data_IF_892836214602
#
_entry.id   IF_892836214602
#
_cell.length_a   1.000
_cell.length_b   1.000
_cell.length_c   1.000
_cell.angle_alpha   90.00
_cell.angle_beta   90.00
_cell.angle_gamma   90.00
#
_symmetry.space_group_name_H-M   'P 1'
#
loop_
_entity.id
_entity.type
_entity.pdbx_description
1 polymer ?
#
# COMPACT_ATOMS: atom_id res chain seq x y z
N UNK A 1 -12.71 38.10 38.64
CA UNK A 1 -13.38 36.61 38.23
C UNK A 1 -12.16 36.18 37.56
N UNK A 2 -11.13 35.21 37.69
CA UNK A 2 -9.64 35.00 37.94
C UNK A 2 -9.61 33.24 36.66
N UNK A 3 -9.55 33.19 35.49
CA UNK A 3 -9.81 32.12 34.80
C UNK A 3 -8.43 31.52 35.58
N UNK A 4 -8.69 30.16 36.06
CA UNK A 4 -7.70 29.39 35.97
C UNK A 4 -6.64 28.63 35.02
N UNK A 5 -4.91 28.54 35.00
CA UNK A 5 -4.52 28.31 33.90
C UNK A 5 -4.71 26.75 34.19
N UNK A 6 -4.87 26.19 33.25
CA UNK A 6 -4.53 24.76 32.59
C UNK A 6 -3.74 24.28 32.25
N UNK A 7 -2.28 24.39 32.87
CA UNK A 7 -0.90 23.88 33.06
C UNK A 7 -1.08 21.97 34.06
N UNK A 8 -1.25 21.08 33.09
CA UNK A 8 -1.59 20.22 33.84
C UNK A 8 -2.11 18.53 32.86
N UNK A 9 -0.75 17.94 32.79
CA UNK A 9 -0.62 17.06 32.03
C UNK A 9 -0.62 17.34 30.63
N UNK A 10 0.41 17.83 30.38
CA UNK A 10 0.98 17.69 28.46
C UNK A 10 2.42 17.11 28.60
N UNK A 11 2.25 15.43 28.90
CA UNK A 11 2.97 14.59 28.27
C UNK A 11 3.35 14.47 27.17
N UNK A 12 4.51 14.91 26.61
CA UNK A 12 4.97 14.42 24.79
C UNK A 12 4.22 13.12 24.86
N UNK A 13 3.46 12.67 23.75
CA UNK A 13 2.91 11.62 23.42
C UNK A 13 4.26 10.43 22.93
N UNK A 14 3.86 8.97 23.63
CA UNK A 14 5.35 7.99 23.42
C UNK A 14 6.07 7.78 21.92
N UNK A 15 7.11 7.78 21.65
CA UNK A 15 7.65 7.87 20.41
C UNK A 15 7.66 6.13 19.78
N UNK A 16 8.09 5.96 18.56
CA UNK A 16 7.76 4.68 18.27
C UNK A 16 9.01 4.28 18.29
N UNK A 17 9.18 2.69 18.58
CA UNK A 17 10.51 2.14 18.62
C UNK A 17 10.19 0.85 17.37
N UNK A 18 11.16 0.72 16.50
CA UNK A 18 11.52 0.02 15.40
C UNK A 18 12.48 -1.01 16.27
N UNK A 19 11.37 -2.44 15.88
CA UNK A 19 12.11 -3.88 16.45
C UNK A 19 12.03 -4.54 15.47
N UNK A 20 13.92 -4.88 14.87
CA UNK A 20 13.98 -5.84 14.23
C UNK A 20 13.30 -7.19 14.29
N UNK A 21 12.87 -7.72 13.66
CA UNK A 21 12.64 -9.29 13.78
C UNK A 21 11.99 -9.98 12.40
N UNK A 22 13.23 -10.90 12.24
CA UNK A 22 12.65 -11.72 10.94
C UNK A 22 12.04 -12.65 10.66
N UNK A 23 10.78 -13.22 10.33
CA UNK A 23 9.90 -12.10 9.84
C UNK A 23 9.69 -11.60 11.88
N UNK A 24 8.54 -10.33 11.46
CA UNK A 24 7.51 -10.30 12.68
C UNK A 24 6.64 -11.20 12.43
N UNK A 25 5.84 -11.41 13.68
CA UNK A 25 5.38 -12.69 13.97
C UNK A 25 3.82 -12.31 14.45
N UNK A 26 3.59 -11.32 14.94
CA UNK A 26 2.44 -9.97 15.12
C UNK A 26 2.47 -8.97 15.68
N UNK A 27 1.38 -8.08 15.05
CA UNK A 27 0.64 -6.84 16.26
C UNK A 27 -0.26 -6.54 16.41
N UNK A 28 -0.85 -5.57 17.03
CA UNK A 28 -2.26 -5.43 17.73
C UNK A 28 -2.88 -4.27 17.04
N UNK A 29 -4.28 -4.49 16.66
CA UNK A 29 -5.09 -3.32 16.06
C UNK A 29 -5.87 -3.00 17.46
N UNK A 30 -5.71 -2.06 17.87
CA UNK A 30 -6.50 -1.53 19.21
C UNK A 30 -7.99 -0.48 18.80
N UNK A 31 -7.37 0.80 17.58
CA UNK A 31 -8.47 1.40 16.94
C UNK A 31 -9.64 0.68 16.25
N UNK A 32 -9.32 -0.63 15.69
CA UNK A 32 -10.08 -1.09 14.89
C UNK A 32 -10.04 -0.10 13.33
N UNK A 33 -9.28 0.20 12.55
CA UNK A 33 -8.85 0.74 11.49
C UNK A 33 -7.22 0.70 11.44
N UNK A 34 -6.82 0.45 10.30
CA UNK A 34 -5.60 -0.23 9.78
C UNK A 34 -5.74 1.06 8.36
N UNK A 35 -4.06 1.28 8.78
CA UNK A 35 -3.58 2.09 7.39
C UNK A 35 -2.78 1.15 6.56
N UNK A 36 -2.23 1.31 5.31
CA UNK A 36 -1.90 0.44 4.51
C UNK A 36 -1.22 1.32 3.48
N UNK A 37 -0.01 0.56 3.00
CA UNK A 37 0.23 1.02 1.55
C UNK A 37 1.94 1.47 2.29
N UNK A 38 2.39 2.23 1.49
CA UNK A 38 3.46 2.60 1.60
C UNK A 38 3.67 3.96 1.98
N UNK A 39 5.03 4.67 2.60
CA UNK A 39 4.59 5.38 3.67
C UNK A 39 3.86 7.19 3.30
N UNK A 40 3.54 7.60 1.82
CA UNK A 40 2.78 8.31 1.04
C UNK A 40 1.53 7.69 1.15
N UNK A 41 0.70 7.18 1.08
CA UNK A 41 -0.01 6.41 0.75
C UNK A 41 -0.78 6.19 2.38
N UNK A 42 -0.10 5.58 3.33
CA UNK A 42 -0.29 6.03 4.65
C UNK A 42 -0.71 6.99 5.25
N UNK A 43 0.30 8.47 4.62
CA UNK A 43 -0.32 9.61 5.09
C UNK A 43 -1.15 10.53 4.84
N UNK A 44 -1.73 9.91 3.59
CA UNK A 44 -2.92 10.56 2.96
C UNK A 44 -4.20 9.46 3.82
N UNK A 45 -3.80 8.23 4.06
CA UNK A 45 -4.93 7.40 4.84
C UNK A 45 -5.48 8.14 5.91
N UNK A 46 -4.19 8.39 6.87
CA UNK A 46 -4.48 9.04 8.49
C UNK A 46 -5.12 10.24 8.32
N UNK A 47 -5.10 11.13 6.99
CA UNK A 47 -5.29 12.12 6.49
C UNK A 47 -7.28 12.00 6.20
N UNK A 48 -7.25 10.98 5.46
CA UNK A 48 -8.53 10.93 4.63
C UNK A 48 -10.01 10.58 5.83
N UNK A 49 -11.09 11.25 5.65
CA UNK A 49 -12.13 10.95 6.70
C UNK A 49 -13.06 9.83 5.65
N UNK A 50 -12.79 8.85 5.22
CA UNK A 50 -13.02 7.78 4.31
C UNK A 50 -12.40 6.30 4.66
N UNK A 51 -13.17 5.66 4.97
CA UNK A 51 -13.12 4.13 4.35
C UNK A 51 -12.95 3.52 3.14
N UNK A 52 -11.84 2.86 2.86
CA UNK A 52 -12.10 1.68 2.28
C UNK A 52 -12.59 0.47 2.49
N UNK A 53 -13.61 -0.06 1.86
CA UNK A 53 -14.70 -1.31 1.92
C UNK A 53 -14.60 -2.49 1.19
N UNK A 54 -15.13 -3.78 0.77
CA UNK A 54 -15.18 -4.59 0.27
C UNK A 54 -16.35 -3.94 -1.46
N UNK A 55 -16.43 -3.08 -1.32
CA UNK A 55 -17.03 -2.54 -2.29
C UNK A 55 -16.30 -2.13 -3.48
N UNK A 56 -16.17 -2.46 -4.91
CA UNK A 56 -15.33 -1.82 -6.10
C UNK A 56 -14.72 -0.48 -5.98
N UNK A 57 -13.44 -0.35 -5.50
CA UNK A 57 -12.99 1.19 -5.62
C UNK A 57 -13.11 1.88 -6.69
N UNK A 58 -13.54 2.72 -7.41
CA UNK A 58 -14.04 3.68 -8.35
C UNK A 58 -12.44 3.76 -9.14
N UNK A 59 -12.61 3.57 -9.98
CA UNK A 59 -11.74 4.21 -11.16
C UNK A 59 -11.47 5.51 -11.21
N UNK A 60 -10.45 6.08 -11.21
CA UNK A 60 -10.09 7.05 -11.06
C UNK A 60 -9.11 7.74 -12.51
N UNK A 61 -8.46 6.78 -13.08
CA UNK A 61 -7.92 6.92 -14.42
C UNK A 61 -7.53 5.93 -15.22
N UNK A 62 -7.39 5.44 -16.19
CA UNK A 62 -7.51 5.12 -17.57
C UNK A 62 -6.48 5.46 -18.41
N UNK A 63 -5.18 5.35 -18.79
CA UNK A 63 -4.82 5.55 -19.92
C UNK A 63 -3.21 4.16 -20.07
N UNK A 64 -4.27 3.72 -21.63
CA UNK A 64 -3.81 2.42 -22.13
C UNK A 64 -3.86 1.39 -21.00
N UNK A 65 -3.42 0.67 -21.10
CA UNK A 65 -3.27 -0.57 -20.28
C UNK A 65 -3.19 -0.29 -18.43
N UNK A 66 -3.17 0.56 -18.01
CA UNK A 66 -2.64 1.00 -16.91
C UNK A 66 -4.21 1.42 -16.48
N UNK A 67 -4.86 0.88 -14.95
CA UNK A 67 -5.96 0.92 -14.84
C UNK A 67 -5.80 1.59 -13.17
N UNK A 68 -6.32 2.55 -12.33
CA UNK A 68 -5.94 3.19 -11.19
C UNK A 68 -7.41 3.68 -10.76
N UNK A 69 -7.55 3.33 -8.70
CA UNK A 69 -8.06 3.04 -8.64
C UNK A 69 -8.35 4.18 -7.22
N UNK A 70 -9.62 5.10 -7.00
CA UNK A 70 -9.58 5.78 -5.74
C UNK A 70 -9.44 5.27 -4.02
N UNK A 71 -8.06 4.29 -3.82
CA UNK A 71 -7.99 3.88 -2.73
C UNK A 71 -8.26 5.22 -1.64
N UNK A 72 -8.51 4.64 -0.13
CA UNK A 72 -8.50 5.57 0.96
C UNK A 72 -7.42 5.32 1.50
N UNK A 73 -6.25 4.25 1.28
CA UNK A 73 -5.36 3.82 2.19
C UNK A 73 -5.58 3.98 3.86
N UNK A 74 -7.08 3.83 3.70
CA UNK A 74 -7.36 3.46 5.70
C UNK A 74 -8.56 2.59 5.38
N UNK A 75 -9.00 1.46 5.99
CA UNK A 75 -10.01 0.58 6.09
C UNK A 75 -10.55 0.36 7.52
N UNK A 76 -12.11 0.14 8.19
CA UNK A 76 -12.18 -0.43 9.29
C UNK A 76 -11.53 -1.82 9.10
N UNK A 77 -11.00 -2.31 10.91
CA UNK A 77 -10.14 -3.41 10.40
C UNK A 77 -10.73 -4.20 11.85
N UNK A 78 -11.16 -5.94 11.88
CA UNK A 78 -10.90 -6.51 12.85
C UNK A 78 -10.07 -6.13 14.30
N UNK A 79 -10.60 -5.30 15.17
CA UNK A 79 -9.44 -5.30 16.52
C UNK A 79 -8.96 -6.63 16.82
N UNK A 80 -8.33 -6.78 17.44
CA UNK A 80 -7.09 -7.41 18.18
C UNK A 80 -5.81 -8.10 17.78
N UNK A 81 -5.22 -9.09 17.77
CA UNK A 81 -3.95 -9.18 17.24
C UNK A 81 -3.96 -9.91 15.72
N UNK A 82 -3.26 -9.62 14.97
CA UNK A 82 -2.83 -9.63 13.88
C UNK A 82 -1.38 -10.40 13.63
N UNK A 83 -1.42 -11.68 12.85
CA UNK A 83 -0.53 -12.07 12.85
C UNK A 83 0.02 -11.38 11.08
N UNK A 84 1.46 -12.41 11.36
CA UNK A 84 2.19 -11.92 9.76
C UNK A 84 3.21 -13.12 9.39
N UNK A 85 2.42 -13.70 8.37
CA UNK A 85 3.30 -14.55 7.78
C UNK A 85 4.10 -14.44 6.51
N UNK A 86 5.17 -15.29 6.27
CA UNK A 86 5.58 -14.83 4.78
C UNK A 86 5.09 -15.68 4.12
N UNK A 87 4.96 -15.61 3.04
CA UNK A 87 4.32 -16.63 1.57
C UNK A 87 5.28 -16.82 0.74
N UNK A 88 5.34 -18.07 0.01
CA UNK A 88 6.26 -18.90 -0.47
C UNK A 88 5.56 -19.68 -1.90
N UNK A 89 6.14 -19.25 -2.85
CA UNK A 89 6.12 -20.45 -4.05
C UNK A 89 7.33 -21.35 -4.55
N UNK A 90 7.17 -22.29 -4.27
CA UNK A 90 8.37 -23.38 -3.51
C UNK A 90 9.41 -22.74 -2.55
N UNK A 91 10.36 -22.97 -3.05
CA UNK A 91 11.55 -22.27 -2.15
C UNK A 91 11.46 -20.65 -2.09
N UNK A 92 10.80 -20.03 -2.55
CA UNK A 92 11.10 -18.62 -3.15
C UNK A 92 10.01 -18.08 -2.40
N UNK A 93 10.62 -16.78 -1.30
CA UNK A 93 9.62 -16.19 -0.62
C UNK A 93 9.25 -14.46 -1.83
N UNK A 94 7.72 -14.64 -1.51
CA UNK A 94 7.12 -13.97 -2.46
C UNK A 94 6.50 -12.64 -2.20
N UNK A 95 6.09 -12.51 -1.00
CA UNK A 95 5.57 -11.47 0.05
C UNK A 95 5.04 -12.43 1.62
N UNK A 96 4.04 -11.84 2.01
CA UNK A 96 3.57 -11.79 3.23
C UNK A 96 1.61 -11.68 3.29
N UNK A 97 1.07 -12.66 4.38
CA UNK A 97 0.23 -12.42 4.65
C UNK A 97 -0.34 -11.77 6.20
N UNK A 98 -0.97 -10.49 6.22
CA UNK A 98 -1.11 -10.17 7.38
C UNK A 98 -2.93 -10.39 7.50
N UNK A 99 -3.10 -10.78 8.40
CA UNK A 99 -4.15 -11.69 9.09
C UNK A 99 -4.75 -11.57 10.41
N UNK A 100 -6.04 -11.13 10.83
CA UNK A 100 -6.70 -11.64 12.36
C UNK A 100 -6.39 -13.05 12.82
N UNK A 101 -6.22 -13.01 14.24
CA UNK A 101 -6.32 -14.35 14.46
C UNK A 101 -6.91 -15.19 14.72
N UNK A 102 -7.99 -14.73 14.70
CA UNK A 102 -9.33 -15.44 14.17
C UNK A 102 -9.71 -15.82 13.00
N UNK A 103 -8.70 -15.75 11.91
CA UNK A 103 -9.41 -16.41 9.98
C UNK A 103 -8.12 -16.52 10.24
N UNK A 104 -8.29 -18.05 8.80
CA UNK A 104 -7.57 -18.50 8.48
C UNK A 104 -6.86 -17.79 7.13
N UNK A 105 -5.57 -17.75 7.50
CA UNK A 105 -4.45 -16.85 6.65
C UNK A 105 -3.59 -17.70 5.31
N UNK A 106 -4.37 -19.21 5.16
CA UNK A 106 -4.05 -19.87 4.36
C UNK A 106 -5.40 -19.84 3.55
N UNK A 107 -6.47 -19.51 3.83
CA UNK A 107 -7.92 -19.60 3.13
C UNK A 107 -7.86 -18.15 2.53
N UNK A 108 -7.50 -17.02 3.30
CA UNK A 108 -7.18 -15.55 3.10
C UNK A 108 -6.01 -15.22 1.68
N UNK A 109 -4.99 -16.36 1.57
CA UNK A 109 -3.61 -16.57 0.81
C UNK A 109 -4.73 -17.24 -0.85
N UNK A 110 -5.35 -18.56 -0.41
CA UNK A 110 -6.06 -19.27 -1.60
C UNK A 110 -7.21 -18.49 -2.20
N UNK A 111 -7.78 -17.38 -1.08
CA UNK A 111 -8.78 -16.34 -2.04
C UNK A 111 -7.73 -15.19 -3.03
N UNK A 112 -7.13 -15.03 -2.64
CA UNK A 112 -6.59 -13.86 -3.39
C UNK A 112 -6.07 -14.63 -4.29
N UNK A 113 -5.11 -15.83 -4.25
CA UNK A 113 -4.66 -16.72 -5.47
C UNK A 113 -5.90 -16.50 -6.54
N UNK A 114 -7.11 -17.30 -6.40
CA UNK A 114 -8.18 -17.74 -6.93
C UNK A 114 -8.55 -16.32 -7.85
N UNK A 115 -8.34 -15.66 -6.95
CA UNK A 115 -9.20 -14.00 -7.57
C UNK A 115 -7.94 -13.33 -8.66
N UNK A 116 -6.17 -14.05 -8.54
CA UNK A 116 -5.57 -13.44 -9.45
C UNK A 116 -5.27 -12.03 -9.73
N UNK A 117 -4.68 -11.37 -10.90
CA UNK A 117 -4.92 -10.15 -11.22
C UNK A 117 -6.21 -9.45 -11.81
N UNK A 118 -7.48 -8.85 -11.07
CA UNK A 118 -8.42 -7.98 -11.76
C UNK A 118 -8.14 -6.64 -11.47
N UNK A 119 -7.71 -6.28 -12.61
CA UNK A 119 -7.87 -4.85 -12.89
C UNK A 119 -9.01 -3.64 -12.79
N UNK A 120 -9.80 -4.51 -12.88
CA UNK A 120 -11.20 -4.14 -12.78
C UNK A 120 -12.14 -4.39 -11.45
N UNK A 121 -11.42 -5.28 -10.43
CA UNK A 121 -11.85 -6.07 -9.76
C UNK A 121 -14.05 -6.46 -9.36
N UNK A 122 -13.67 -6.79 -11.04
CA UNK A 122 -14.65 -7.66 -11.33
C UNK A 122 -15.15 -9.49 -11.25
N UNK A 123 -14.30 -9.66 -10.21
CA UNK A 123 -14.23 -11.12 -9.61
C UNK A 123 -15.61 -11.95 -8.64
N UNK A 124 -15.58 -13.30 -9.06
CA UNK A 124 -16.64 -13.72 -7.93
C UNK A 124 -16.92 -13.13 -6.84
N UNK A 125 -15.40 -13.01 -6.19
CA UNK A 125 -15.19 -12.87 -4.64
C UNK A 125 -15.19 -11.90 -4.10
N UNK A 126 -16.52 -11.48 -3.98
CA UNK A 126 -16.48 -9.89 -3.20
C UNK A 126 -16.49 -9.35 -2.18
N UNK A 127 -15.52 -10.22 -1.73
CA UNK A 127 -14.63 -9.53 -0.16
C UNK A 127 -13.57 -9.57 -0.54
N UNK A 128 -13.34 -10.11 -1.55
CA UNK A 128 -11.52 -9.45 -1.91
C UNK A 128 -11.31 -8.86 -2.82
N UNK A 129 -10.45 -7.61 -2.76
CA UNK A 129 -10.42 -6.55 -3.01
C UNK A 129 -8.46 -6.51 -3.68
N UNK A 130 -8.61 -6.30 -4.98
CA UNK A 130 -7.39 -6.19 -5.52
C UNK A 130 -6.76 -4.96 -5.70
N UNK A 131 -5.84 -4.61 -5.23
CA UNK A 131 -4.96 -3.73 -5.35
C UNK A 131 -3.72 -4.02 -6.51
N UNK A 132 -4.09 -2.86 -7.64
CA UNK A 132 -2.84 -2.98 -8.47
C UNK A 132 -1.65 -2.16 -8.49
N UNK A 133 -0.21 -2.15 -8.99
CA UNK A 133 0.82 -1.44 -9.11
C UNK A 133 0.80 -0.25 -9.00
N UNK A 134 0.14 0.11 -9.38
CA UNK A 134 -0.52 1.53 -9.65
C UNK A 134 -1.55 2.32 -8.87
N UNK A 135 -2.07 1.62 -8.01
CA UNK A 135 -2.80 2.15 -6.84
C UNK A 135 -1.97 3.04 -5.79
N UNK A 136 -0.95 2.59 -5.72
CA UNK A 136 0.31 2.46 -4.77
C UNK A 136 1.71 2.78 -4.82
N UNK A 137 2.83 2.63 -4.18
CA UNK A 137 3.80 2.76 -4.31
C UNK A 137 4.06 4.32 -5.21
N UNK A 138 5.65 3.66 -5.85
CA UNK A 138 6.14 5.13 -6.71
C UNK A 138 5.16 5.66 -8.06
N UNK A 139 4.45 4.78 -8.29
CA UNK A 139 3.42 4.70 -9.24
C UNK A 139 2.04 5.73 -9.05
N UNK A 140 2.02 5.98 -7.33
CA UNK A 140 0.47 6.61 -7.04
C UNK A 140 0.93 8.28 -6.58
N UNK A 141 0.48 9.30 -7.15
CA UNK A 141 1.19 10.50 -6.87
C UNK A 141 0.10 10.91 -5.60
N UNK A 142 0.45 11.48 -4.53
CA UNK A 142 1.96 12.34 -4.50
C UNK A 142 2.66 11.57 -3.80
N UNK A 143 3.81 11.66 -4.44
CA UNK A 143 5.25 10.46 -4.14
C UNK A 143 5.70 11.14 -2.78
N UNK A 144 7.09 11.50 -3.23
CA UNK A 144 7.95 12.01 -1.85
C UNK A 144 7.94 13.38 -1.63
N UNK A 145 7.19 14.35 -2.17
CA UNK A 145 7.05 15.59 -1.70
C UNK A 145 5.90 15.31 -0.56
N UNK A 146 4.60 14.83 -0.29
CA UNK A 146 4.06 14.83 0.96
C UNK A 146 5.29 13.62 1.86
N UNK A 147 5.87 13.37 1.89
CA UNK A 147 6.72 12.58 3.19
C UNK A 147 7.95 13.76 3.23
N UNK A 148 8.46 14.56 2.70
CA UNK A 148 8.75 15.89 2.88
C UNK A 148 8.37 16.70 3.87
N UNK A 149 7.06 17.22 3.47
CA UNK A 149 6.36 18.11 4.01
C UNK A 149 6.34 17.88 5.24
N UNK A 150 5.82 16.52 4.99
CA UNK A 150 4.82 15.65 6.76
C UNK A 150 5.83 15.89 7.38
N UNK A 151 7.52 15.53 7.04
CA UNK A 151 8.55 15.28 8.13
C UNK A 151 8.84 17.02 8.32
N UNK A 152 8.98 17.74 7.80
CA UNK A 152 9.28 19.42 7.57
C UNK A 152 10.98 19.30 7.24
N UNK A 153 10.98 18.50 6.27
CA UNK A 153 12.54 19.03 5.45
C UNK A 153 12.02 19.43 4.41
N UNK A 154 13.27 20.25 3.68
CA UNK A 154 13.43 20.91 2.41
C UNK A 154 13.57 19.94 1.64
N UNK A 155 13.08 20.03 0.46
CA UNK A 155 12.95 19.32 -0.45
C UNK A 155 14.25 19.63 -1.34
N UNK A 156 14.52 20.90 -1.51
CA UNK A 156 15.65 21.16 -1.74
C UNK A 156 17.16 20.80 -1.14
N UNK A 157 16.57 20.55 0.05
CA UNK A 157 18.05 19.90 0.90
C UNK A 157 18.52 18.22 0.51
N UNK A 158 19.18 18.15 -0.30
CA UNK A 158 19.87 17.00 -0.97
C UNK A 158 20.75 16.48 0.32
N UNK A 159 21.47 16.87 1.16
CA UNK A 159 21.83 15.95 2.17
C UNK A 159 21.09 15.57 2.82
N UNK A 160 20.16 16.07 3.64
CA UNK A 160 18.86 15.83 4.54
C UNK A 160 18.31 14.80 3.40
N UNK A 161 18.46 14.30 2.87
CA UNK A 161 17.50 13.53 1.46
C UNK A 161 18.40 12.27 1.63
N UNK A 162 19.39 12.25 1.82
CA UNK A 162 20.62 10.97 1.33
C UNK A 162 21.00 10.00 2.60
N UNK A 163 20.80 9.04 2.73
CA UNK A 163 21.50 7.68 3.70
C UNK A 163 22.17 6.99 2.63
N UNK A 164 23.34 6.67 2.98
CA UNK A 164 24.10 5.67 2.55
C UNK A 164 24.33 6.11 1.14
N UNK A 165 24.56 7.55 0.74
CA UNK A 165 24.75 7.92 -0.80
C UNK A 165 22.82 7.53 -1.98
N UNK A 166 22.38 7.07 -1.28
CA UNK A 166 20.74 7.18 -2.13
C UNK A 166 20.13 7.78 -1.28
N UNK A 167 18.68 8.31 -2.29
CA UNK A 167 17.61 8.78 -1.76
C UNK A 167 16.59 8.08 -0.87
N UNK A 168 16.79 8.71 0.15
CA UNK A 168 15.92 7.69 1.72
C UNK A 168 14.72 7.61 1.07
N UNK A 169 14.14 8.97 1.00
CA UNK A 169 12.54 8.80 0.63
C UNK A 169 12.11 8.62 -0.31
N UNK A 170 12.62 8.78 -1.20
CA UNK A 170 12.26 7.69 -2.38
C UNK A 170 11.85 6.31 -2.53
N UNK A 171 13.37 5.69 -1.82
CA UNK A 171 12.77 4.55 -1.21
C UNK A 171 11.26 3.99 -0.29
N UNK A 172 11.07 5.30 0.43
CA UNK A 172 9.90 4.86 1.43
C UNK A 172 8.50 5.12 0.94
N UNK A 173 8.50 5.54 -0.33
CA UNK A 173 7.51 5.25 -1.64
C UNK A 173 7.77 3.98 -2.16
N UNK A 174 8.88 3.49 -2.74
CA UNK A 174 8.73 2.78 -4.37
C UNK A 174 9.10 1.33 -3.52
N UNK A 175 9.52 0.91 -2.59
CA UNK A 175 9.10 -0.55 -1.62
C UNK A 175 9.80 0.11 -0.29
N UNK A 176 8.87 -1.11 0.14
CA UNK A 176 8.18 -0.78 1.99
C UNK A 176 7.08 -0.81 2.39
N UNK A 177 5.91 -1.71 1.49
CA UNK A 177 4.66 -2.12 2.42
C UNK A 177 4.51 -1.81 4.20
N UNK A 178 3.27 -0.93 4.19
CA UNK A 178 2.88 -0.44 5.44
C UNK A 178 1.91 -1.46 6.35
N UNK A 179 1.23 -1.99 7.49
CA UNK A 179 0.16 -2.19 7.73
C UNK A 179 -0.02 -1.84 9.36
N UNK A 180 -0.17 -0.58 9.63
CA UNK A 180 -0.64 -0.33 10.85
C UNK A 180 -2.07 0.33 11.36
N UNK A 181 -1.85 0.04 12.98
CA UNK A 181 -3.04 0.43 13.55
C UNK A 181 -2.94 2.24 13.32
N UNK A 182 -3.90 2.81 13.10
CA UNK A 182 -4.01 3.80 12.90
C UNK A 182 -3.81 4.81 14.53
N UNK A 183 -3.62 4.55 15.45
CA UNK A 183 -3.47 5.21 16.23
C UNK A 183 -1.81 5.43 16.71
N UNK A 184 -1.35 4.08 15.53
CA UNK A 184 0.26 4.41 16.02
C UNK A 184 0.72 5.15 14.62
N UNK A 185 0.07 5.58 14.13
CA UNK A 185 0.35 6.64 12.59
C UNK A 185 1.32 7.52 13.64
N UNK A 186 0.79 8.77 14.51
CA UNK A 186 1.37 9.83 15.86
C UNK A 186 2.87 9.23 15.83
N UNK A 187 3.11 7.96 16.52
CA UNK A 187 4.06 7.82 17.36
C UNK A 187 5.40 7.49 16.26
N UNK A 188 5.14 6.96 14.85
CA UNK A 188 5.82 6.59 13.66
C UNK A 188 6.12 7.72 13.31
N UNK A 189 5.03 8.88 12.93
CA UNK A 189 6.11 9.74 12.20
C UNK A 189 6.49 10.89 13.50
N UNK A 190 6.21 11.03 14.22
CA UNK A 190 7.81 11.37 15.67
C UNK A 190 8.64 10.93 15.16
N UNK A 191 8.97 9.55 15.22
CA UNK A 191 10.02 8.79 15.31
C UNK A 191 10.72 9.06 14.04
N UNK A 192 10.06 9.52 12.90
CA UNK A 192 10.68 9.45 11.54
C UNK A 192 11.09 11.13 11.39
N UNK A 193 10.69 11.92 12.26
CA UNK A 193 10.76 13.15 12.36
C UNK A 193 12.46 13.33 13.11
N UNK A 194 12.12 12.45 14.31
CA UNK A 194 13.42 12.45 15.45
C UNK A 194 14.53 11.40 14.44
N UNK A 195 14.62 11.13 13.68
CA UNK A 195 15.92 10.78 12.39
C UNK A 195 15.72 9.33 12.14
N UNK A 196 14.72 8.43 13.29
CA UNK A 196 14.44 6.66 12.74
C UNK A 196 14.40 6.74 11.13
N UNK A 197 15.36 5.85 10.89
CA UNK A 197 15.57 5.24 9.89
C UNK A 197 14.92 4.30 9.72
N UNK A 198 13.87 3.97 9.22
CA UNK A 198 13.60 2.55 8.31
C UNK A 198 14.28 2.17 7.14
N UNK A 199 14.99 1.38 7.39
CA UNK A 199 16.47 0.47 6.47
C UNK A 199 15.13 -0.86 5.55
N UNK A 200 15.73 -1.17 4.44
CA UNK A 200 14.85 -2.01 3.98
C UNK A 200 15.07 -3.39 4.52
N UNK A 201 14.55 -3.31 5.34
CA UNK A 201 14.33 -4.66 6.26
C UNK A 201 13.00 -4.70 6.80
N UNK A 202 12.61 -6.07 7.45
CA UNK A 202 11.26 -6.50 7.87
C UNK A 202 10.85 -5.91 9.43
N UNK A 203 10.40 -4.96 9.78
CA UNK A 203 9.93 -4.32 11.25
C UNK A 203 8.58 -4.45 12.01
N UNK A 204 8.38 -4.72 13.08
CA UNK A 204 7.91 -4.82 13.89
C UNK A 204 7.83 -3.20 14.80
N UNK A 205 6.72 -2.35 14.79
CA UNK A 205 6.37 -1.00 14.94
C UNK A 205 5.68 -0.97 16.33
N UNK A 206 6.37 -0.70 17.15
CA UNK A 206 6.15 -0.41 18.65
C UNK A 206 6.04 1.01 18.96
N UNK A 207 4.71 1.47 20.33
CA UNK A 207 5.13 2.48 20.79
C UNK A 207 5.74 2.35 22.07
N UNK A 208 6.97 3.30 22.66
CA UNK A 208 8.11 3.09 23.47
C UNK A 208 7.18 3.42 24.70
N UNK A 209 7.44 2.18 25.82
CA UNK A 209 6.57 2.43 27.33
C UNK A 209 7.31 3.21 27.90
N UNK A 210 6.37 4.02 28.45
CA UNK A 210 6.57 5.04 29.16
C UNK A 210 7.52 4.86 30.41
N UNK A 211 8.27 5.49 30.82
CA UNK A 211 9.20 5.12 31.86
C UNK A 211 8.75 4.42 33.46
N UNK A 212 9.07 3.16 33.39
CA UNK A 212 8.64 2.61 34.50
C UNK A 212 7.77 1.51 34.55
N UNK A 213 6.75 1.24 33.22
CA UNK A 213 6.04 -0.14 32.52
C UNK A 213 6.96 -1.14 32.08
N UNK A 214 6.94 -1.61 32.37
CA UNK A 214 7.87 -3.35 31.71
C UNK A 214 6.78 -3.52 31.00
N UNK A 215 6.46 -3.24 29.72
CA UNK A 215 5.21 -3.65 29.13
C UNK A 215 5.40 -4.63 28.36
N UNK A 216 4.72 -5.89 27.86
CA UNK A 216 4.68 -6.91 26.88
C UNK A 216 4.91 -6.23 25.75
N UNK A 217 6.31 -6.90 24.98
CA UNK A 217 5.99 -6.07 23.59
C UNK A 217 4.92 -6.74 22.58
N UNK A 218 4.56 -7.31 22.27
CA UNK A 218 3.03 -8.05 22.53
C UNK A 218 2.11 -6.64 22.34
N UNK A 219 1.72 -5.79 23.64
CA UNK A 219 0.82 -5.22 24.02
C UNK A 219 1.08 -3.45 23.47
N UNK A 220 2.16 -3.30 23.11
CA UNK A 220 2.79 -1.75 22.49
C UNK A 220 2.41 -1.65 21.11
N UNK A 221 2.63 -3.21 20.38
CA UNK A 221 3.35 -2.80 18.81
C UNK A 221 2.04 -2.63 18.15
N UNK A 222 1.98 -1.72 16.94
CA UNK A 222 0.41 -1.24 16.19
C UNK A 222 1.07 -1.22 14.93
N UNK A 223 1.91 -2.04 14.28
CA UNK A 223 1.84 -2.48 12.80
C UNK A 223 3.28 -2.94 12.18
N UNK A 224 3.12 -2.96 11.08
CA UNK A 224 4.60 -3.49 10.62
C UNK A 224 5.22 -2.63 9.34
N UNK A 225 6.18 -3.14 9.08
CA UNK A 225 7.05 -2.12 7.71
C UNK A 225 7.21 -3.52 7.08
N UNK A 226 7.21 -4.44 6.04
CA UNK A 226 7.77 -5.07 5.24
C UNK A 226 8.28 -4.77 4.01
N UNK A 227 9.14 -5.56 3.52
CA UNK A 227 10.13 -5.45 2.19
C UNK A 227 10.53 -6.56 2.03
N UNK A 228 10.87 -6.71 0.69
CA UNK A 228 11.27 -8.24 0.55
C UNK A 228 12.21 -8.13 -0.34
N UNK A 229 13.33 -6.75 -0.15
CA UNK A 229 14.21 -6.76 -0.69
C UNK A 229 14.72 -5.53 -0.92
N UNK A 230 16.04 -5.08 -1.14
CA UNK A 230 16.42 -3.34 -1.91
C UNK A 230 15.77 -3.24 -3.41
N UNK A 231 15.51 -4.05 -4.03
CA UNK A 231 15.14 -3.74 -5.57
C UNK A 231 14.12 -2.47 -5.59
N UNK A 232 14.21 -1.23 -6.39
CA UNK A 232 13.95 -0.29 -5.98
C UNK A 232 12.90 -0.20 -7.34
N UNK A 233 12.42 -0.96 -7.87
CA UNK A 233 11.64 -1.11 -9.10
C UNK A 233 10.17 -1.03 -8.73
N UNK A 234 9.71 -1.50 -7.69
CA UNK A 234 8.22 -0.79 -7.01
C UNK A 234 6.54 -1.54 -7.53
N UNK A 235 7.16 -2.47 -8.24
CA UNK A 235 6.15 -3.55 -8.89
C UNK A 235 5.46 -4.63 -7.83
N UNK A 236 4.80 -3.60 -6.78
CA UNK A 236 4.40 -4.82 -5.92
C UNK A 236 3.06 -4.64 -6.02
N UNK A 237 2.12 -5.86 -5.78
CA UNK A 237 0.72 -5.75 -5.72
C UNK A 237 0.28 -6.26 -4.37
N UNK A 238 -1.12 -5.97 -4.41
CA UNK A 238 -2.00 -6.73 -2.93
C UNK A 238 -3.16 -7.17 -3.21
N UNK A 239 -3.58 -7.86 -2.22
CA UNK A 239 -5.47 -8.21 -1.87
C UNK A 239 -5.50 -7.67 -0.52
N UNK A 240 -6.44 -6.95 -0.85
CA UNK A 240 -7.61 -6.73 0.89
C UNK A 240 -8.56 -8.09 1.12
N UNK A 241 -8.94 -8.40 1.92
CA UNK A 241 -9.38 -9.83 2.31
C UNK A 241 -10.74 -8.86 3.19
N UNK A 242 -11.58 -8.97 3.20
CA UNK A 242 -12.95 -8.34 4.12
C UNK A 242 -13.54 -9.66 4.80
N UNK A 243 -14.10 -9.61 5.68
CA UNK A 243 -15.03 -10.36 5.82
C UNK A 243 -16.54 -9.32 7.04
N UNK A 244 -17.54 -9.31 6.54
CA UNK A 244 -18.92 -8.65 6.90
C UNK A 244 -18.41 -7.24 6.69
N UNK A 245 -17.33 -6.53 6.57
CA UNK A 245 -17.49 -4.96 6.08
C UNK A 245 -16.43 -4.70 6.70
N UNK A 246 -15.24 -5.51 7.57
CA UNK A 246 -14.30 -5.11 8.16
C UNK A 246 -13.31 -6.03 7.44
N UNK A 247 -11.99 -5.25 7.17
CA UNK A 247 -10.57 -5.99 6.72
C UNK A 247 -10.19 -7.01 7.96
N UNK A 248 -10.02 -8.19 7.64
CA UNK A 248 -9.65 -9.85 8.41
C UNK A 248 -8.04 -9.40 7.88
N UNK A 249 -7.46 -9.13 6.44
CA UNK A 249 -6.84 -10.15 5.62
C UNK A 249 -5.78 -9.08 4.83
N UNK A 250 -4.84 -8.91 4.67
CA UNK A 250 -4.14 -8.55 3.90
C UNK A 250 -3.13 -8.95 2.66
N UNK A 251 -3.01 -9.83 1.59
CA UNK A 251 -2.02 -10.48 1.00
C UNK A 251 -1.07 -9.47 0.35
N UNK A 252 0.13 -9.28 0.45
CA UNK A 252 1.00 -8.53 -0.12
C UNK A 252 2.54 -8.85 -0.96
N UNK A 253 1.96 -8.87 -1.73
CA UNK A 253 2.97 -9.64 -3.12
C UNK A 253 4.19 -8.80 -3.50
N UNK A 254 5.04 -8.71 -2.75
CA UNK A 254 6.69 -8.02 -2.97
C UNK A 254 7.85 -8.23 -3.97
N UNK A 255 7.21 -9.31 -4.61
CA UNK A 255 8.03 -10.17 -5.67
C UNK A 255 7.53 -10.24 -7.17
N UNK A 256 6.06 -8.97 -6.99
CA UNK A 256 5.82 -9.54 -8.31
C UNK A 256 4.91 -10.57 -9.04
N UNK A 257 4.37 -11.45 -8.13
CA UNK A 257 4.63 -12.66 -8.64
C UNK A 257 3.01 -13.30 -9.24
N UNK A 258 2.17 -12.03 -9.40
CA UNK A 258 0.82 -11.98 -9.28
C UNK A 258 -0.15 -13.16 -8.26
N UNK A 259 0.53 -14.14 -7.93
CA UNK A 259 0.28 -14.96 -7.68
C UNK A 259 -0.09 -16.42 -8.17
N UNK A 260 0.39 -15.91 -9.52
CA UNK A 260 0.31 -16.52 -10.74
C UNK A 260 1.37 -18.04 -10.71
N UNK A 261 0.60 -19.66 -10.64
CA UNK A 261 1.16 -20.65 -10.57
C UNK A 261 1.41 -20.99 -11.41
N UNK A 262 2.82 -21.39 -11.66
CA UNK A 262 3.83 -22.27 -12.76
C UNK A 262 2.96 -23.88 -12.45
N UNK A 263 2.67 -24.30 -13.33
CA UNK A 263 1.92 -25.62 -13.54
C UNK A 263 2.33 -26.59 -11.95
N UNK A 264 3.72 -26.64 -11.91
CA UNK A 264 4.38 -27.45 -10.76
C UNK A 264 4.71 -26.41 -9.34
N UNK A 265 4.75 -25.46 -9.14
CA UNK A 265 5.18 -24.60 -7.95
C UNK A 265 3.76 -24.76 -7.03
N UNK A 266 4.46 -24.72 -5.79
CA UNK A 266 2.89 -25.17 -4.49
C UNK A 266 3.34 -23.73 -3.50
N UNK A 267 2.52 -22.84 -3.53
CA UNK A 267 2.13 -22.00 -2.84
C UNK A 267 1.75 -22.77 -1.61
N UNK A 268 3.01 -21.67 -0.01
CA UNK A 268 2.67 -22.11 0.94
C UNK A 268 2.69 -20.43 1.94
N UNK A 269 2.34 -20.58 3.33
CA UNK A 269 1.91 -19.91 3.96
C UNK A 269 3.12 -20.68 5.17
N UNK A 270 3.84 -19.94 5.59
CA UNK A 270 4.85 -20.06 6.43
C UNK A 270 5.09 -21.54 5.75
N UNK A 271 5.12 -22.56 6.71
CA UNK A 271 5.07 -23.94 6.46
C UNK A 271 3.74 -24.94 5.69
N UNK A 272 2.75 -23.97 6.03
CA UNK A 272 1.43 -24.96 5.42
C UNK A 272 1.27 -24.68 4.14
N UNK A 273 0.90 -25.66 3.29
CA UNK A 273 1.10 -25.60 2.24
C UNK A 273 -0.92 -24.95 1.78
N UNK A 274 -0.70 -24.34 0.77
CA UNK A 274 -2.41 -24.02 0.22
C UNK A 274 -2.53 -24.71 -0.78
N UNK A 275 -3.41 -25.57 -0.09
CA UNK A 275 -4.51 -26.65 -0.60
C UNK A 275 -5.94 -26.44 -1.67
N UNK A 276 -5.80 -26.71 -2.83
CA UNK A 276 -7.55 -26.52 -3.78
C UNK A 276 -6.71 -26.29 -4.88
N UNK A 277 -8.32 -26.10 -6.06
CA UNK A 277 -8.10 -25.97 -7.08
C UNK A 277 -7.86 -24.80 -7.06
N UNK A 278 -6.35 -23.84 -7.13
CA UNK A 278 -6.29 -23.15 -7.42
C UNK A 278 -6.45 -22.49 -9.14
N UNK A 279 -7.40 -21.42 -9.63
CA UNK A 279 -7.63 -21.38 -10.97
C UNK A 279 -6.35 -20.60 -11.43
N UNK A 280 -6.39 -21.32 -12.73
CA UNK A 280 -5.04 -20.54 -13.72
C UNK A 280 -5.66 -19.53 -14.15
N UNK A 281 -5.01 -18.50 -14.38
CA UNK A 281 -5.81 -17.15 -14.87
C UNK A 281 -4.72 -17.94 -16.29
N UNK A 282 -5.88 -18.17 -17.38
CA UNK A 282 -5.50 -18.36 -18.34
C UNK A 282 -5.43 -16.66 -18.91
N UNK A 283 -4.60 -16.96 -19.55
CA UNK A 283 -4.07 -15.71 -19.90
C UNK A 283 -5.31 -14.94 -20.77
N UNK A 284 -5.95 -13.80 -20.27
CA UNK A 284 -6.75 -13.02 -21.66
C UNK A 284 -5.43 -12.88 -22.63
N UNK A 285 -5.30 -13.33 -23.29
CA UNK A 285 -4.74 -12.61 -24.43
C UNK A 285 -5.63 -11.66 -25.21
N UNK A 286 -5.17 -10.37 -24.88
CA UNK A 286 -6.19 -9.30 -24.92
C UNK A 286 -6.10 -9.57 -26.53
N UNK A 287 -7.70 -9.20 -27.14
CA UNK A 287 -7.72 -9.93 -28.49
C UNK A 287 -7.24 -9.09 -29.19
N UNK A 288 -6.01 -8.98 -29.69
CA UNK A 288 -5.54 -8.36 -30.87
C UNK A 288 -5.86 -8.70 -32.43
N UNK A 289 -7.90 -8.39 -31.86
CA UNK A 289 -8.15 -8.53 -33.67
C UNK A 289 -7.59 -6.45 -33.87
N UNK A 290 -6.88 -7.02 -34.78
CA UNK A 290 -6.22 -6.34 -35.99
C UNK A 290 -7.60 -6.11 -37.07
N UNK A 291 -8.30 -5.62 -36.81
CA UNK A 291 -9.11 -4.67 -38.02
C UNK A 291 -8.57 -3.59 -38.54
N UNK A 292 -7.88 -3.50 -39.64
CA UNK A 292 -8.37 -2.87 -40.76
C UNK A 292 -7.39 -1.76 -40.97
N UNK A 293 -6.01 -1.39 -41.62
CA UNK A 293 -5.19 -0.48 -41.60
C UNK A 293 -6.07 0.15 -43.83
N UNK A 294 -7.22 0.81 -43.62
CA UNK A 294 -7.68 1.59 -44.70
C UNK A 294 -6.74 2.60 -44.65
N UNK A 295 -5.82 2.94 -45.61
CA UNK A 295 -5.51 4.24 -45.98
C UNK A 295 -6.54 5.25 -46.26
N UNK A 296 -6.23 6.31 -46.29
CA UNK A 296 -7.05 7.44 -46.88
C UNK A 296 -6.04 8.85 -47.54
N UNK A 297 -5.83 8.55 -48.77
CA UNK A 297 -4.91 9.35 -49.30
C UNK A 297 -4.83 10.75 -48.98
N UNK A 298 -3.82 11.21 -49.50
CA UNK A 298 -3.75 12.90 -49.54
C UNK A 298 -4.49 13.82 -50.51
N UNK A 299 -5.29 14.30 -50.64
CA UNK A 299 -5.16 15.42 -51.45
C UNK A 299 -4.80 16.60 -50.75
N UNK A 300 -3.56 17.10 -51.30
CA UNK A 300 -3.63 18.79 -51.59
C UNK A 300 -4.19 18.88 -52.74
N UNK A 301 -5.23 20.11 -52.40
CA UNK A 301 -5.44 20.79 -53.26
C UNK A 301 -5.61 22.24 -53.18
N UNK A 302 -4.84 23.47 -53.83
CA UNK A 302 -5.54 24.80 -54.09
C UNK A 302 -6.42 25.59 -52.25
N UNK A 303 -6.21 26.73 -51.88
CA UNK A 303 -5.87 28.21 -52.67
C UNK A 303 -6.84 28.69 -53.30
N UNK A 304 -7.31 29.72 -52.37
CA UNK A 304 -7.54 31.26 -53.02
C UNK A 304 -8.40 31.61 -51.24
N UNK A 305 -7.42 32.54 -50.90
CA UNK A 305 -7.56 34.24 -51.12
C UNK A 305 -8.60 35.30 -50.98
N UNK A 306 -8.25 36.25 -50.00
CA UNK A 306 -9.09 37.45 -49.85
C UNK A 306 -10.21 37.82 -49.23
N UNK A 307 -10.86 38.86 -48.48
CA UNK A 307 -9.66 39.70 -48.41
C UNK A 307 -10.76 40.64 -47.54
N UNK A 308 -9.86 41.88 -46.66
CA UNK A 308 -10.60 42.72 -46.33
C UNK A 308 -11.89 42.90 -45.35
N UNK A 309 -12.52 44.32 -44.09
CA UNK A 309 -11.36 44.93 -43.86
C UNK A 309 -12.46 45.37 -42.85
N UNK A 310 -12.07 46.23 -41.58
CA UNK A 310 -12.59 47.62 -41.42
C UNK A 310 -13.94 47.63 -40.54
N UNK A 311 -14.00 48.58 -39.23
CA UNK A 311 -13.55 49.22 -38.95
C UNK A 311 -14.47 50.17 -37.74
N UNK A 312 -14.24 50.61 -36.19
CA UNK A 312 -14.86 51.05 -35.10
C UNK A 312 -16.29 50.98 -35.26
N UNK A 313 -16.65 51.22 -34.24
CA UNK A 313 -17.44 52.28 -33.29
C UNK A 313 -17.99 51.41 -31.89
N UNK A 314 -17.81 51.82 -30.46
CA UNK A 314 -17.76 52.94 -29.99
C UNK A 314 -16.81 52.57 -28.42
#
# INVERSE_FOLDING_TARGET
>A
MHIPSLDGAGGEPPAALVLGAEPPTSFVCRSGVLLWGQLNTVIQGANSLKLDTSEKPAEIGCTGNIVQHAFRFKAAAKKGRWRVESAYMGDRRIGFVCFHEDVDGVDILRRATNVGISKHNDHEDSEIVYVNEYDWSLHHGPNVELILQTLGIDENDKFARMVDGKDYYSNLVATRFMLLDEQGFQPLIRALKNGVKLHPRNYLLAETPAAGTLGDVDSNTFGVHLSLGEDEDGWERGWMAFSGGVLVGFVYDGDNTCLDLESTTQLSLGNTIVEGELRRIEDDEDDDEEEGAEAMEEEDDDGCEGADSDDDSD
#
